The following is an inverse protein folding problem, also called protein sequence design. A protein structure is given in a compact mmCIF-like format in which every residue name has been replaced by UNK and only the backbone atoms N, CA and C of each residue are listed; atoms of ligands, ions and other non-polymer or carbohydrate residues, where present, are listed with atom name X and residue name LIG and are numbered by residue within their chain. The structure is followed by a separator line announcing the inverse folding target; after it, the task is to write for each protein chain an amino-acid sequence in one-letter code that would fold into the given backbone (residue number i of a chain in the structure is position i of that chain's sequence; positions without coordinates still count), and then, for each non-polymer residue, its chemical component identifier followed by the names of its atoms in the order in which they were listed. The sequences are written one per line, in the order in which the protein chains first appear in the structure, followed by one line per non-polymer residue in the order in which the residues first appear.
data_IF_180894619637
#
_entry.id   IF_180894619637
#
_cell.length_a   1.000
_cell.length_b   1.000
_cell.length_c   1.000
_cell.angle_alpha   90.00
_cell.angle_beta   90.00
_cell.angle_gamma   90.00
#
_symmetry.space_group_name_H-M   'P 1'
#
loop_
_entity.id
_entity.type
_entity.pdbx_description
1 polymer ?
#
# COMPACT_ATOMS: atom_id res chain seq x y z
N UNK A 1 -2.00 -0.28 22.26
CA UNK A 1 -0.75 1.15 21.83
C UNK A 1 -1.05 1.87 20.64
N UNK A 2 -1.68 2.97 19.91
CA UNK A 2 -1.52 2.75 18.59
C UNK A 2 -0.29 3.01 18.37
N UNK A 3 0.31 3.12 17.06
CA UNK A 3 1.66 3.70 16.70
C UNK A 3 1.38 4.46 16.09
N UNK A 4 2.19 6.19 16.15
CA UNK A 4 2.10 7.01 15.79
C UNK A 4 2.98 6.89 14.68
N UNK A 5 2.23 7.40 13.33
CA UNK A 5 3.41 7.46 12.18
C UNK A 5 4.56 7.95 12.18
N UNK A 6 5.62 7.79 12.16
CA UNK A 6 7.33 8.77 11.49
C UNK A 6 6.61 9.71 10.95
N UNK A 7 7.04 11.27 11.66
CA UNK A 7 6.94 12.29 10.39
C UNK A 7 7.73 11.73 8.97
N UNK A 8 8.94 11.13 9.16
CA UNK A 8 9.74 10.48 7.72
C UNK A 8 9.23 9.57 6.85
N UNK A 9 8.33 8.54 7.30
CA UNK A 9 7.51 8.21 6.61
C UNK A 9 6.40 8.39 6.07
N UNK A 10 5.58 9.73 6.63
CA UNK A 10 4.61 10.46 6.30
C UNK A 10 5.11 11.12 4.85
N UNK A 11 6.27 11.98 5.21
CA UNK A 11 7.50 13.01 4.35
C UNK A 11 7.36 12.29 3.20
N UNK A 12 8.00 10.48 3.16
CA UNK A 12 8.38 9.76 1.75
C UNK A 12 7.19 9.59 1.41
N UNK A 13 6.37 9.30 1.77
CA UNK A 13 4.64 8.97 1.51
C UNK A 13 4.15 10.05 0.04
N UNK A 14 4.60 11.14 0.74
CA UNK A 14 4.12 12.28 0.14
C UNK A 14 4.44 12.85 -0.65
N UNK A 15 6.00 12.69 -0.73
CA UNK A 15 6.83 13.60 -2.05
C UNK A 15 6.97 12.25 -2.86
N UNK A 16 6.39 11.02 -2.78
CA UNK A 16 6.54 9.77 -3.42
C UNK A 16 4.98 10.02 -4.47
N UNK A 17 3.71 10.53 -3.43
CA UNK A 17 2.33 10.47 -4.25
C UNK A 17 2.82 11.52 -5.01
N UNK A 18 3.16 12.79 -4.77
CA UNK A 18 3.43 14.08 -4.95
C UNK A 18 3.85 13.93 -6.84
N UNK A 19 4.72 12.96 -6.89
CA UNK A 19 5.40 12.59 -8.35
C UNK A 19 4.54 11.79 -9.14
N UNK A 20 4.19 10.69 -8.16
CA UNK A 20 3.07 9.73 -9.01
C UNK A 20 1.62 9.50 -8.74
N UNK A 21 1.32 10.43 -8.00
CA UNK A 21 -0.41 10.87 -8.11
C UNK A 21 -1.20 11.14 -8.79
N UNK A 22 -0.43 12.60 -9.53
CA UNK A 22 -0.72 13.77 -9.95
C UNK A 22 -2.07 13.67 -11.16
N UNK A 23 -3.00 14.50 -11.25
CA UNK A 23 -4.49 13.93 -12.15
C UNK A 23 -5.15 12.49 -12.19
N UNK A 24 -4.61 11.66 -11.32
CA UNK A 24 -4.80 10.21 -11.18
C UNK A 24 -6.68 10.47 -10.84
N UNK A 25 -7.25 8.97 -10.92
CA UNK A 25 -8.77 9.42 -10.79
C UNK A 25 -8.60 7.96 -9.52
N UNK A 26 -9.58 7.55 -8.78
CA UNK A 26 -9.44 6.89 -7.94
C UNK A 26 -9.13 5.66 -8.02
N UNK A 27 -9.70 4.68 -9.22
CA UNK A 27 -8.86 3.40 -9.66
C UNK A 27 -7.28 3.88 -9.62
N UNK A 28 -6.62 4.41 -10.39
CA UNK A 28 -5.52 4.51 -10.37
C UNK A 28 -4.54 4.82 -9.21
N UNK A 29 -5.04 5.72 -8.38
CA UNK A 29 -5.03 5.92 -6.95
C UNK A 29 -4.48 4.30 -6.11
N UNK A 30 -6.18 3.65 -6.28
CA UNK A 30 -5.84 2.54 -5.78
C UNK A 30 -4.82 1.35 -5.81
N UNK A 31 -4.57 1.76 -7.38
CA UNK A 31 -3.98 0.85 -8.07
C UNK A 31 -2.57 0.90 -7.63
N UNK A 32 -1.65 2.35 -7.96
CA UNK A 32 -0.30 2.55 -7.80
C UNK A 32 -0.55 2.01 -6.26
N UNK A 33 -1.10 2.73 -5.25
CA UNK A 33 -1.06 2.05 -3.68
C UNK A 33 -0.72 0.08 -3.47
N UNK A 34 -1.48 0.01 -4.63
CA UNK A 34 -1.54 -1.37 -4.60
C UNK A 34 -0.37 -2.10 -4.98
N UNK A 35 0.44 -1.16 -5.53
CA UNK A 35 2.07 -1.99 -5.58
C UNK A 35 2.37 -1.18 -4.89
N UNK A 36 2.22 -0.09 -4.53
CA UNK A 36 3.42 -0.16 -3.02
C UNK A 36 3.33 -0.86 -2.25
N UNK A 37 1.95 -1.14 -1.74
CA UNK A 37 1.75 -2.33 -0.29
C UNK A 37 2.74 -3.41 -0.59
N UNK A 38 2.23 -4.29 -2.36
CA UNK A 38 2.86 -5.48 -2.53
C UNK A 38 4.65 -4.98 -2.40
N UNK A 39 5.34 -4.23 -2.74
CA UNK A 39 6.32 -3.98 -2.81
C UNK A 39 7.44 -4.17 -1.82
N UNK A 40 6.43 -3.35 -0.33
CA UNK A 40 6.65 -3.21 1.02
C UNK A 40 6.97 -4.25 1.49
N UNK A 41 5.32 -5.40 0.84
CA UNK A 41 5.37 -6.86 1.51
C UNK A 41 6.65 -7.80 1.27
N UNK A 42 6.94 -7.16 -0.14
CA UNK A 42 7.88 -8.62 -0.38
C UNK A 42 9.31 -8.33 0.12
N UNK A 43 9.56 -7.02 0.28
CA UNK A 43 10.64 -6.43 0.48
C UNK A 43 11.22 -6.69 2.45
N UNK A 44 9.83 -6.88 2.99
CA UNK A 44 10.26 -7.20 4.36
C UNK A 44 9.91 -8.45 4.46
N UNK A 45 9.17 -9.22 3.98
CA UNK A 45 9.57 -10.76 3.63
C UNK A 45 11.41 -10.99 3.73
N UNK A 46 12.03 -10.54 2.88
CA UNK A 46 13.57 -10.72 3.01
C UNK A 46 14.15 -10.78 4.36
N UNK A 47 13.68 -9.97 5.27
CA UNK A 47 13.91 -10.12 7.04
C UNK A 47 13.68 -10.52 7.75
N UNK A 48 12.08 -10.31 7.36
CA UNK A 48 10.87 -11.12 8.69
C UNK A 48 10.18 -12.66 7.92
N UNK A 49 9.87 -12.93 8.59
CA UNK A 49 9.19 -14.51 8.65
C UNK A 49 7.90 -13.59 7.75
N UNK A 50 7.08 -14.85 7.01
CA UNK A 50 5.89 -14.45 6.73
C UNK A 50 4.96 -13.91 7.50
N UNK A 51 4.96 -15.14 8.35
CA UNK A 51 3.77 -15.29 10.10
C UNK A 51 4.59 -13.60 10.36
N UNK A 52 5.50 -12.92 10.85
CA UNK A 52 5.33 -11.54 11.08
C UNK A 52 4.84 -10.33 10.63
N UNK A 53 4.98 -10.65 9.02
CA UNK A 53 4.56 -10.06 7.85
C UNK A 53 3.18 -10.04 8.32
N UNK A 54 2.68 -11.03 8.13
CA UNK A 54 1.51 -10.98 7.97
C UNK A 54 0.26 -10.77 9.53
N UNK A 55 0.80 -11.21 10.70
CA UNK A 55 0.84 -10.36 11.75
C UNK A 55 0.57 -8.81 11.62
N UNK A 56 2.04 -8.31 11.34
CA UNK A 56 2.09 -6.69 11.36
C UNK A 56 0.78 -6.04 10.55
N UNK A 57 0.60 -6.81 8.90
CA UNK A 57 -0.52 -6.44 8.19
C UNK A 57 -1.62 -6.54 9.06
N UNK A 58 -2.35 -7.43 9.50
CA UNK A 58 -3.06 -8.00 10.06
C UNK A 58 -3.55 -6.88 11.03
N UNK A 59 -2.83 -6.79 11.94
CA UNK A 59 -2.87 -5.82 12.97
C UNK A 59 -3.16 -4.29 12.97
N UNK A 60 -2.71 -4.01 11.47
CA UNK A 60 -2.75 -2.87 11.10
C UNK A 60 -3.80 -2.25 10.41
N UNK A 61 -3.98 -3.08 9.48
CA UNK A 61 -5.70 -3.40 8.79
C UNK A 61 -6.67 -3.32 10.35
N UNK A 62 -6.74 -3.81 10.57
CA UNK A 62 -7.58 -4.30 12.08
C UNK A 62 -8.15 -3.00 12.58
N UNK A 63 -6.49 -2.20 12.83
CA UNK A 63 -6.65 -1.05 13.86
C UNK A 63 -7.08 0.65 12.85
N UNK A 64 -7.51 -0.19 11.75
CA UNK A 64 -7.49 1.51 10.44
C UNK A 64 -8.75 0.95 9.84
N UNK A 65 -9.62 -0.16 9.71
CA UNK A 65 -10.82 -0.67 9.26
C UNK A 65 -12.12 0.22 9.62
N UNK A 66 -12.38 0.43 11.04
CA UNK A 66 -13.24 1.64 11.05
C UNK A 66 -12.94 3.11 11.03
N UNK A 67 -11.88 3.38 10.84
CA UNK A 67 -11.59 4.40 10.39
C UNK A 67 -12.09 4.96 8.84
N UNK A 68 -11.45 3.77 8.27
CA UNK A 68 -11.25 4.19 6.74
C UNK A 68 -12.20 2.60 5.97
N UNK A 69 -13.19 2.73 5.55
CA UNK A 69 -13.92 1.44 5.41
C UNK A 69 -13.24 1.25 4.18
N UNK A 70 -12.97 1.94 3.07
CA UNK A 70 -12.21 1.38 2.12
C UNK A 70 -10.93 -0.15 2.38
N UNK A 71 -10.35 0.18 3.47
CA UNK A 71 -9.25 -0.89 4.11
C UNK A 71 -10.15 -2.05 4.06
N UNK A 72 -11.27 -2.43 4.28
CA UNK A 72 -11.88 -3.77 4.21
C UNK A 72 -11.85 -4.26 2.72
N UNK A 73 -11.79 -3.78 2.04
CA UNK A 73 -11.43 -4.48 1.22
C UNK A 73 -9.71 -5.12 0.73
N UNK A 74 -9.26 -4.90 1.28
CA UNK A 74 -7.92 -5.22 1.99
C UNK A 74 -7.93 -6.63 2.66
N UNK A 75 -7.72 -7.58 1.97
CA UNK A 75 -7.45 -9.51 2.71
C UNK A 75 -6.35 -9.91 3.19
N UNK A 76 -6.22 -10.45 3.65
CA UNK A 76 -4.75 -11.40 4.52
C UNK A 76 -5.16 -12.98 3.45
N UNK A 77 -4.61 -13.39 2.32
CA UNK A 77 -5.11 -14.75 1.69
C UNK A 77 -3.84 -15.10 1.91
N UNK A 78 -3.40 -16.22 2.41
CA UNK A 78 -2.19 -16.94 2.02
C UNK A 78 -0.99 -16.52 2.42
N UNK A 79 -1.15 -15.74 3.66
CA UNK A 79 -0.29 -14.76 4.32
C UNK A 79 0.12 -14.04 3.73
N UNK A 80 -0.61 -13.05 2.54
CA UNK A 80 -0.22 -12.03 1.50
C UNK A 80 -1.23 -11.00 1.71
N UNK A 81 -1.09 -9.91 1.69
CA UNK A 81 -1.83 -8.92 1.60
C UNK A 81 -2.66 -8.66 0.34
N UNK A 82 -3.70 -9.58 0.23
CA UNK A 82 -4.60 -9.01 -1.20
C UNK A 82 -5.05 -7.71 -1.48
N UNK A 83 -4.90 -7.11 -2.32
CA UNK A 83 -5.39 -5.80 -2.99
C UNK A 83 -6.39 -5.24 -3.91
N UNK A 84 -6.35 -6.91 -4.87
CA UNK A 84 -7.09 -6.54 -6.15
C UNK A 84 -8.26 -5.89 -6.00
N UNK A 85 -9.27 -5.83 -5.00
CA UNK A 85 -10.22 -5.20 -5.26
C UNK A 85 -10.36 -3.63 -4.62
N UNK A 86 -9.17 -3.16 -4.44
CA UNK A 86 -9.14 -1.85 -4.18
C UNK A 86 -9.45 -0.98 -5.56
N UNK A 87 -9.01 -1.76 -6.58
CA UNK A 87 -9.29 -0.70 -7.56
C UNK A 87 -10.92 -0.47 -8.04
N UNK A 88 -11.28 -1.97 -8.05
CA UNK A 88 -13.03 -1.70 -8.31
C UNK A 88 -13.68 -1.10 -7.41
N UNK A 89 -13.51 -1.70 -6.24
CA UNK A 89 -14.34 -0.80 -5.12
C UNK A 89 -13.59 0.29 -4.48
N UNK A 90 -12.68 1.30 -5.01
CA UNK A 90 -12.50 2.38 -4.81
C UNK A 90 -13.32 3.70 -5.90
N UNK A 91 -13.90 3.36 -6.71
CA UNK A 91 -14.93 3.86 -7.25
C UNK A 91 -16.31 4.37 -6.63
N UNK A 92 -16.30 3.65 -5.68
CA UNK A 92 -17.71 4.23 -4.54
C UNK A 92 -17.27 5.14 -3.80
N UNK A 93 -15.76 5.75 -3.33
CA UNK A 93 -15.76 6.76 -2.61
C UNK A 93 -14.86 7.94 -2.94
N UNK A 94 -14.86 8.99 -2.49
CA UNK A 94 -13.91 10.18 -3.15
C UNK A 94 -12.66 10.48 -3.12
N UNK A 95 -12.14 10.73 -3.95
CA UNK A 95 -10.60 10.45 -4.56
C UNK A 95 -9.75 11.10 -3.20
N UNK A 96 -10.01 12.21 -2.17
CA UNK A 96 -9.15 12.33 -0.98
C UNK A 96 -10.04 11.13 0.30
N UNK A 97 -10.61 10.69 0.24
CA UNK A 97 -11.27 9.68 0.81
C UNK A 97 -10.11 8.18 0.42
N UNK A 98 -9.97 7.82 -0.96
CA UNK A 98 -9.69 7.06 -1.13
C UNK A 98 -7.85 7.17 -0.87
N UNK A 99 -7.31 8.47 -1.17
CA UNK A 99 -6.03 8.64 -0.99
C UNK A 99 -5.53 8.43 0.45
N UNK A 100 -6.66 9.49 1.46
CA UNK A 100 -6.25 9.36 2.66
C UNK A 100 -5.94 8.01 3.31
N UNK A 101 -6.60 7.17 2.75
CA UNK A 101 -6.82 5.71 3.65
C UNK A 101 -5.59 5.17 3.04
N UNK A 102 -5.45 5.17 2.04
CA UNK A 102 -4.17 4.65 1.44
C UNK A 102 -3.19 4.80 1.83
N UNK A 103 -2.90 6.26 1.96
CA UNK A 103 -1.68 6.42 2.06
C UNK A 103 -1.61 6.53 3.83
N UNK A 104 -2.31 6.40 4.89
CA UNK A 104 -2.60 6.63 6.39
C UNK A 104 -2.01 5.05 6.28
N UNK A 105 -2.66 3.40 5.35
CA UNK A 105 -2.01 2.44 5.54
C UNK A 105 -0.85 2.26 5.11
N UNK A 106 -0.67 2.72 4.16
CA UNK A 106 1.05 2.70 3.76
C UNK A 106 2.41 3.43 4.67
N UNK A 107 2.25 4.62 5.60
CA UNK A 107 2.61 4.94 6.14
C UNK A 107 2.73 4.06 7.74
N UNK A 108 1.52 3.57 7.89
CA UNK A 108 1.43 2.61 9.38
C UNK A 108 2.54 1.45 8.98
N UNK A 109 1.90 0.91 7.62
CA UNK A 109 2.71 -0.31 7.65
C UNK A 109 4.60 0.03 7.62
N UNK A 110 4.71 0.62 6.83
CA UNK A 110 6.25 1.17 7.17
C UNK A 110 6.93 1.27 8.41
N UNK A 111 5.98 2.39 9.11
CA UNK A 111 6.37 2.61 10.47
C UNK A 111 6.28 1.04 11.51
N UNK A 112 5.58 0.40 11.66
CA UNK A 112 5.52 -0.91 12.32
C UNK A 112 6.68 -1.67 11.45
N UNK A 113 7.04 -1.87 10.51
CA UNK A 113 8.20 -2.39 10.40
C UNK A 113 9.38 -1.90 10.19
N UNK A 114 9.76 -0.74 9.83
CA UNK A 114 10.58 0.46 10.82
C UNK A 114 10.80 -0.34 12.28
N UNK A 115 9.85 -0.01 13.07
CA UNK A 115 9.87 -0.13 14.68
C UNK A 115 10.16 -1.69 14.88
N UNK A 116 9.59 -2.52 14.48
CA UNK A 116 10.04 -4.30 14.67
C UNK A 116 11.27 -4.53 14.53
N UNK A 117 11.83 -4.13 13.61
CA UNK A 117 13.31 -4.00 12.54
C UNK A 117 14.64 -2.77 13.91
N UNK A 118 13.96 -2.18 14.37
CA UNK A 118 14.76 -1.00 15.37
C UNK A 118 15.52 -0.24 13.67
N UNK A 119 14.81 0.03 12.78
CA UNK A 119 14.80 0.87 11.46
C UNK A 119 15.43 0.02 10.80
N UNK A 120 16.06 -1.07 10.51
CA UNK A 120 17.11 -2.05 9.62
C UNK A 120 15.93 -1.64 8.73
N UNK A 121 14.89 -2.14 8.85
CA UNK A 121 14.30 -1.86 6.89
C UNK A 121 13.63 -1.11 6.64
N UNK A 122 13.86 0.33 7.50
CA UNK A 122 13.16 1.62 7.00
C UNK A 122 13.52 2.35 5.56
N UNK A 123 15.28 2.42 5.66
CA UNK A 123 15.71 2.90 4.44
C UNK A 123 15.73 1.49 3.13
N UNK A 124 15.86 0.17 3.55
CA UNK A 124 15.45 -0.51 2.58
C UNK A 124 13.92 -0.40 1.48
N UNK A 125 12.96 0.15 2.86
CA UNK A 125 11.41 -0.12 2.41
C UNK A 125 11.12 1.29 1.80
N UNK A 126 12.11 2.59 1.92
CA UNK A 126 11.56 3.68 1.28
C UNK A 126 11.91 3.30 0.03
N UNK A 127 13.44 2.74 -0.47
CA UNK A 127 13.76 2.63 -1.89
C UNK A 127 12.98 1.84 -2.64
N UNK A 128 12.28 0.82 -1.83
CA UNK A 128 11.24 -0.02 -3.00
C UNK A 128 9.97 0.86 -3.66
N UNK A 129 9.59 1.88 -2.26
CA UNK A 129 8.85 2.72 -2.48
C UNK A 129 9.07 3.59 -3.93
N UNK A 130 10.31 4.20 -3.72
CA UNK A 130 10.46 5.08 -4.75
C UNK A 130 10.72 4.57 -6.14
N UNK A 131 10.97 3.00 -6.08
CA UNK A 131 10.80 2.14 -7.47
C UNK A 131 9.76 1.92 -8.26
N UNK A 132 8.35 2.61 -7.14
CA UNK A 132 7.14 2.47 -7.72
C UNK A 132 7.02 3.92 -8.48
N UNK A 133 6.76 3.64 -9.62
CA UNK A 133 6.46 5.02 -10.76
C UNK A 133 5.16 4.96 -11.03
N UNK A 134 4.52 6.28 -11.85
CA UNK A 134 3.26 6.35 -12.70
C UNK A 134 3.23 5.09 -13.87
N UNK A 135 4.36 5.05 -14.22
CA UNK A 135 4.90 4.50 -15.49
C UNK A 135 4.87 2.85 -15.04
N UNK A 136 4.80 2.70 -13.76
CA UNK A 136 4.81 0.61 -13.05
C UNK A 136 3.18 0.73 -13.38
N UNK A 137 2.23 1.88 -13.73
CA UNK A 137 0.57 1.51 -13.78
C UNK A 137 0.45 0.95 -14.88
N UNK A 138 0.36 -0.28 -15.17
CA UNK A 138 -0.28 -0.76 -17.06
C UNK A 138 -0.42 -0.09 -17.61
N UNK A 139 -0.01 0.16 -18.71
CA UNK A 139 -1.30 0.08 -19.93
C UNK A 139 -1.98 -0.80 -19.82
N UNK A 140 -2.34 -1.27 -19.10
CA UNK A 140 -3.24 -2.75 -18.60
C UNK A 140 -4.47 -2.75 -19.32
N UNK A 141 -4.88 -1.60 -20.37
CA UNK A 141 -5.75 -1.95 -20.98
C UNK A 141 -6.31 -3.00 -21.95
N UNK A 142 -4.70 -3.41 -22.54
CA UNK A 142 -4.43 -3.85 -23.63
C UNK A 142 -4.46 -4.96 -23.24
N UNK A 143 -4.48 -5.70 -22.42
CA UNK A 143 -4.07 -7.20 -22.42
C UNK A 143 -5.10 -8.19 -22.35
N UNK A 144 -6.08 -7.73 -21.67
CA UNK A 144 -8.06 -8.35 -21.77
C UNK A 144 -7.86 -8.93 -22.94
N UNK A 145 -7.81 -7.92 -24.19
CA UNK A 145 -8.00 -8.36 -25.68
C UNK A 145 -7.54 -9.30 -26.34
N UNK A 146 -6.21 -10.02 -25.97
CA UNK A 146 -6.09 -11.02 -26.33
C UNK A 146 -5.97 -12.58 -26.13
N UNK A 147 -7.11 -12.83 -25.10
CA UNK A 147 -7.16 -14.19 -24.83
C UNK A 147 -8.59 -14.58 -25.27
N UNK A 148 -9.22 -14.02 -25.76
CA UNK A 148 -10.59 -14.50 -26.57
C UNK A 148 -10.59 -14.05 -28.02
N UNK A 149 -9.30 -14.97 -29.28
CA UNK A 149 -9.61 -14.84 -30.50
C UNK A 149 -8.70 -16.19 -30.76
#
# INVERSE_FOLDING_TARGET
MSVRSDPSHAKQVQEWEDRNCVGFDCAQIAQIYAFAIQAIEKRSLVTLSSITVKVVADRVLHENREKFPLLALVTLEEQRMNTSRLSEGSADYGIEDVRNSLRHLLVQLLTVFGNITADILTEPLHRELLKITSESLPKLCEVRNREQS
#
